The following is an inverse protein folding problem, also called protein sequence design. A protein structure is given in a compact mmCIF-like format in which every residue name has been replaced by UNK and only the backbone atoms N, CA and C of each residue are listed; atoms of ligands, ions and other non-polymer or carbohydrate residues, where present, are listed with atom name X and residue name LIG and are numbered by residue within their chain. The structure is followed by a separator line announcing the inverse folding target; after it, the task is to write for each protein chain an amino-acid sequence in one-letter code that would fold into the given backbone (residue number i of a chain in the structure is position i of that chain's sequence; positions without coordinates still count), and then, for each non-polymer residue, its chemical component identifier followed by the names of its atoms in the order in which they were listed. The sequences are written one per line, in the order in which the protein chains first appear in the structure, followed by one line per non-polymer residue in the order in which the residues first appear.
data_IF_800821901878
#
_entry.id   IF_800821901878
#
_cell.length_a   1.000
_cell.length_b   1.000
_cell.length_c   1.000
_cell.angle_alpha   90.00
_cell.angle_beta   90.00
_cell.angle_gamma   90.00
#
_symmetry.space_group_name_H-M   'P 1'
#
loop_
_entity.id
_entity.type
_entity.pdbx_description
1 polymer ?
#
# COMPACT_ATOMS: atom_id res chain seq x y z
N UNK A 1 -30.82 -22.78 12.00
CA UNK A 1 -29.85 -21.87 12.68
C UNK A 1 -28.36 -21.74 12.92
N UNK A 2 -27.56 -22.57 13.53
CA UNK A 2 -26.71 -22.86 14.16
C UNK A 2 -25.73 -22.42 12.74
N UNK A 3 -25.87 -23.33 12.02
CA UNK A 3 -25.28 -23.58 10.42
C UNK A 3 -24.95 -21.86 9.39
N UNK A 4 -26.18 -21.46 9.58
CA UNK A 4 -26.52 -20.10 9.11
C UNK A 4 -25.66 -19.06 9.61
N UNK A 5 -25.72 -19.09 10.83
CA UNK A 5 -25.03 -18.44 12.09
C UNK A 5 -23.17 -18.61 11.86
N UNK A 6 -22.87 -19.71 11.39
CA UNK A 6 -21.53 -20.33 10.92
C UNK A 6 -20.98 -19.35 9.93
N UNK A 7 -21.79 -19.85 8.70
CA UNK A 7 -21.44 -18.97 7.64
C UNK A 7 -21.53 -17.35 7.67
N UNK A 8 -22.64 -16.67 8.27
CA UNK A 8 -22.53 -15.59 8.56
C UNK A 8 -21.18 -14.78 9.27
N UNK A 9 -20.64 -15.50 10.44
CA UNK A 9 -19.62 -15.15 10.76
C UNK A 9 -18.09 -15.60 10.31
N UNK A 10 -18.22 -16.86 9.25
CA UNK A 10 -17.21 -16.51 8.30
C UNK A 10 -16.75 -15.78 7.50
N UNK A 11 -18.30 -15.37 6.82
CA UNK A 11 -18.51 -14.01 5.96
C UNK A 11 -17.57 -13.01 6.53
N UNK A 12 -17.84 -12.67 7.68
CA UNK A 12 -17.63 -11.41 8.23
C UNK A 12 -16.22 -11.51 8.41
N UNK A 13 -15.91 -12.35 8.84
CA UNK A 13 -14.15 -12.98 9.19
C UNK A 13 -13.50 -12.32 7.60
N UNK A 14 -14.18 -13.35 6.85
CA UNK A 14 -13.07 -13.23 5.52
C UNK A 14 -13.53 -12.07 5.18
N UNK A 15 -15.09 -11.22 4.88
CA UNK A 15 -14.99 -9.91 4.43
C UNK A 15 -13.84 -8.50 5.61
N UNK A 16 -13.78 -8.68 6.88
CA UNK A 16 -13.23 -7.49 7.21
C UNK A 16 -11.54 -8.15 7.12
N UNK A 17 -11.52 -9.66 7.91
CA UNK A 17 -9.97 -10.18 7.84
C UNK A 17 -8.93 -10.29 6.63
N UNK A 18 -9.84 -10.70 5.64
CA UNK A 18 -8.89 -10.84 4.60
C UNK A 18 -8.54 -9.41 4.01
N UNK A 19 -9.01 -8.46 3.81
CA UNK A 19 -8.85 -6.74 3.81
C UNK A 19 -7.71 -6.80 4.64
N UNK A 20 -7.62 -6.72 5.88
CA UNK A 20 -6.84 -6.05 6.78
C UNK A 20 -5.25 -7.34 6.87
N UNK A 21 -5.18 -8.54 6.14
CA UNK A 21 -4.43 -9.20 6.22
C UNK A 21 -3.65 -8.67 4.69
N UNK A 22 -4.19 -8.25 3.94
CA UNK A 22 -3.56 -7.83 2.68
C UNK A 22 -3.41 -7.18 2.54
N UNK A 23 -3.80 -5.53 3.73
CA UNK A 23 -3.09 -4.42 3.84
C UNK A 23 -2.13 -4.51 4.80
N UNK A 24 -1.75 -5.39 5.48
CA UNK A 24 -0.76 -5.72 6.45
C UNK A 24 0.68 -6.45 5.70
N UNK A 25 0.06 -6.96 4.74
CA UNK A 25 1.30 -7.37 3.87
C UNK A 25 1.69 -6.16 2.59
N UNK A 26 0.94 -5.42 2.12
CA UNK A 26 1.50 -4.53 1.25
C UNK A 26 2.09 -3.52 2.28
N UNK A 27 1.24 -3.32 3.18
CA UNK A 27 2.43 -2.30 4.44
C UNK A 27 3.66 -2.57 4.38
N UNK A 28 4.20 -4.52 4.88
CA UNK A 28 5.46 -4.65 4.96
C UNK A 28 6.44 -4.34 4.06
N UNK A 29 5.56 -4.90 2.86
CA UNK A 29 6.44 -4.59 1.47
C UNK A 29 6.60 -3.45 1.40
N UNK A 30 5.62 -2.36 1.79
CA UNK A 30 5.89 -0.59 1.16
C UNK A 30 6.49 0.09 2.48
N UNK A 31 7.14 -0.62 3.61
CA UNK A 31 7.59 0.27 4.98
C UNK A 31 9.21 0.07 4.89
N UNK A 32 9.85 -0.50 3.38
CA UNK A 32 11.12 -0.68 3.58
C UNK A 32 11.77 0.45 1.94
N UNK A 33 10.27 0.62 1.78
CA UNK A 33 10.48 1.70 0.69
C UNK A 33 11.44 3.03 1.09
N UNK A 34 12.48 3.11 0.17
CA UNK A 34 13.33 4.76 0.40
C UNK A 34 11.70 5.78 -0.24
N UNK A 35 11.55 6.56 0.68
CA UNK A 35 10.71 7.39 0.93
C UNK A 35 11.02 8.39 -0.08
N UNK A 36 11.11 8.77 -1.12
CA UNK A 36 11.70 9.53 -1.98
C UNK A 36 10.95 11.08 -1.71
N UNK A 37 12.37 11.66 -1.07
CA UNK A 37 11.89 12.68 -0.63
C UNK A 37 11.35 14.11 -1.46
N UNK A 38 10.37 15.03 -1.36
CA UNK A 38 9.63 15.71 -2.43
C UNK A 38 10.85 16.75 -2.92
N UNK A 39 11.85 17.11 -2.00
CA UNK A 39 12.80 18.04 -2.13
C UNK A 39 13.94 17.21 -3.04
N UNK A 40 13.95 16.09 -3.21
CA UNK A 40 14.86 15.29 -3.84
C UNK A 40 14.41 14.96 -4.94
N UNK A 41 13.07 14.57 -5.48
CA UNK A 41 12.25 14.50 -6.50
C UNK A 41 12.26 15.66 -6.95
N UNK A 42 12.31 17.02 -6.74
CA UNK A 42 11.90 18.38 -7.47
C UNK A 42 13.28 18.69 -7.88
N UNK A 43 14.54 18.35 -6.87
CA UNK A 43 16.40 18.48 -7.18
C UNK A 43 16.70 17.85 -8.37
N UNK A 44 16.29 16.29 -8.43
CA UNK A 44 16.47 15.55 -9.62
C UNK A 44 15.79 15.94 -10.81
N UNK A 45 14.42 16.51 -10.96
CA UNK A 45 13.69 17.07 -11.90
C UNK A 45 14.54 18.43 -12.44
N UNK A 46 14.96 18.80 -11.71
CA UNK A 46 15.54 20.40 -11.86
C UNK A 46 17.07 20.10 -12.67
N UNK A 47 17.63 19.00 -12.13
CA UNK A 47 18.70 19.23 -12.65
C UNK A 47 18.70 18.04 -14.25
N UNK A 48 18.44 17.38 -14.37
CA UNK A 48 17.61 16.49 -16.03
C UNK A 48 16.89 18.26 -16.74
N UNK A 49 16.04 18.59 -16.15
CA UNK A 49 15.35 19.91 -16.96
C UNK A 49 16.98 20.70 -17.58
N UNK A 50 17.72 20.82 -16.54
CA UNK A 50 18.77 21.59 -17.10
C UNK A 50 19.88 20.94 -17.77
N UNK A 51 20.12 19.32 -17.63
CA UNK A 51 20.69 18.62 -18.79
C UNK A 51 20.19 18.86 -19.85
N UNK A 52 18.72 18.65 -20.30
CA UNK A 52 18.37 18.69 -21.91
C UNK A 52 18.37 20.02 -22.69
N UNK A 53 18.04 21.47 -21.90
CA UNK A 53 18.75 22.29 -22.13
C UNK A 53 19.89 22.53 -22.48
N UNK A 54 21.23 21.82 -22.65
CA UNK A 54 22.15 22.36 -22.99
C UNK A 54 22.60 21.15 -23.99
#
# INVERSE_FOLDING_TARGET
MVIELGFFVLFMLLAIGAPLVLYGFIRKETSDQQTMDRSDAERAAQKESRRRRR
#
